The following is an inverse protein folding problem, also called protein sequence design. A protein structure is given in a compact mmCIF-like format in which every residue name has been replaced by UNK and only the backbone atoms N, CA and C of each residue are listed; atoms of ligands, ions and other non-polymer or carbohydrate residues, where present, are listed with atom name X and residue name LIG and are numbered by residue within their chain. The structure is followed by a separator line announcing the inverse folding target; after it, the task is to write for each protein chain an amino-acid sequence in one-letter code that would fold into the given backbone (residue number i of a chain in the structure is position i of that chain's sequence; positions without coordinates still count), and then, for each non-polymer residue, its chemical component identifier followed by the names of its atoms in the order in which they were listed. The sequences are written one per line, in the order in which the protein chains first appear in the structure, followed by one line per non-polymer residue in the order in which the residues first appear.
data_IF_643476401418
#
_entry.id   IF_643476401418
#
_cell.length_a   1.000
_cell.length_b   1.000
_cell.length_c   1.000
_cell.angle_alpha   90.00
_cell.angle_beta   90.00
_cell.angle_gamma   90.00
#
_symmetry.space_group_name_H-M   'P 1'
#
loop_
_entity.id
_entity.type
_entity.pdbx_description
1 polymer ?
#
# COMPACT_ATOMS: atom_id res chain seq x y z
N UNK A 1 -44.92 -17.04 2.44
CA UNK A 1 -44.23 -15.91 3.24
C UNK A 1 -43.65 -16.63 4.87
N UNK A 2 -42.41 -16.87 4.52
CA UNK A 2 -41.83 -17.92 5.39
C UNK A 2 -41.78 -18.01 7.36
N UNK A 3 -42.75 -18.68 8.31
CA UNK A 3 -42.65 -18.63 8.99
C UNK A 3 -41.70 -18.11 9.71
N UNK A 4 -41.79 -17.73 10.83
CA UNK A 4 -40.70 -16.86 11.09
C UNK A 4 -40.62 -17.45 12.58
N UNK A 5 -39.41 -18.61 12.63
CA UNK A 5 -38.89 -19.33 13.99
C UNK A 5 -39.07 -18.84 15.12
N UNK A 6 -40.16 -18.73 16.19
CA UNK A 6 -40.28 -18.32 17.36
C UNK A 6 -39.20 -18.98 18.32
N UNK A 7 -38.03 -18.23 18.42
CA UNK A 7 -36.95 -18.94 19.41
C UNK A 7 -37.54 -18.83 20.61
N UNK A 8 -37.55 -19.22 21.91
CA UNK A 8 -37.98 -18.55 23.32
C UNK A 8 -36.99 -17.75 23.84
N UNK A 9 -37.22 -16.80 24.58
CA UNK A 9 -36.68 -16.19 25.24
C UNK A 9 -35.20 -16.20 26.29
N UNK A 10 -35.72 -17.56 26.79
CA UNK A 10 -34.86 -18.32 27.74
C UNK A 10 -33.33 -18.96 27.20
N UNK A 11 -34.00 -19.32 25.79
CA UNK A 11 -32.95 -19.97 25.15
C UNK A 11 -31.99 -18.82 24.62
N UNK A 12 -32.41 -17.85 24.08
CA UNK A 12 -31.70 -16.71 23.50
C UNK A 12 -31.01 -16.34 25.08
N UNK A 13 -31.35 -16.14 26.02
CA UNK A 13 -30.92 -15.61 27.45
C UNK A 13 -29.73 -16.69 27.61
N UNK A 14 -30.26 -17.37 27.86
CA UNK A 14 -29.02 -19.29 28.03
C UNK A 14 -27.79 -19.01 26.97
N UNK A 15 -27.84 -18.44 25.79
CA UNK A 15 -26.79 -18.02 24.44
C UNK A 15 -26.34 -17.49 24.66
N UNK A 16 -26.59 -15.90 25.51
CA UNK A 16 -25.68 -14.84 25.76
C UNK A 16 -24.78 -14.80 26.80
N UNK A 17 -25.31 -15.92 27.88
CA UNK A 17 -24.46 -16.55 28.82
C UNK A 17 -23.29 -17.48 28.59
N UNK A 18 -24.04 -18.13 27.77
CA UNK A 18 -23.10 -19.45 27.42
C UNK A 18 -21.62 -18.64 26.48
N UNK A 19 -22.15 -17.79 25.53
CA UNK A 19 -21.26 -16.95 24.82
C UNK A 19 -20.44 -16.15 25.41
N UNK A 20 -21.20 -16.01 26.52
CA UNK A 20 -19.73 -14.87 27.32
C UNK A 20 -18.99 -15.30 28.37
N UNK A 21 -19.29 -17.15 28.38
CA UNK A 21 -17.90 -17.63 29.31
C UNK A 21 -17.06 -18.26 28.14
N UNK A 22 -17.11 -18.16 26.72
CA UNK A 22 -16.42 -18.31 25.79
C UNK A 22 -15.42 -17.40 25.53
N UNK A 23 -16.49 -16.13 24.98
CA UNK A 23 -15.99 -15.17 24.24
C UNK A 23 -15.61 -14.10 25.39
N UNK A 24 -14.49 -13.22 25.59
CA UNK A 24 -13.94 -12.51 26.64
C UNK A 24 -14.58 -11.18 26.03
N UNK A 25 -14.37 -11.41 24.85
CA UNK A 25 -14.76 -9.40 24.31
C UNK A 25 -15.69 -8.68 24.06
N UNK A 26 -16.15 -7.94 23.30
CA UNK A 26 -17.70 -7.69 23.24
C UNK A 26 -18.44 -8.46 22.84
N UNK A 27 -19.67 -8.21 23.00
CA UNK A 27 -20.88 -9.57 22.41
C UNK A 27 -21.42 -8.45 21.19
N UNK A 28 -20.65 -9.01 20.16
CA UNK A 28 -21.78 -8.51 18.92
C UNK A 28 -22.90 -9.89 18.81
N UNK A 29 -24.06 -8.79 18.70
CA UNK A 29 -25.24 -9.97 18.17
C UNK A 29 -24.99 -10.61 17.23
N UNK A 30 -24.26 -10.34 15.44
CA UNK A 30 -23.66 -10.81 15.20
C UNK A 30 -23.35 -12.24 14.87
N UNK A 31 -22.08 -11.73 15.80
CA UNK A 31 -20.95 -13.03 16.16
C UNK A 31 -22.14 -14.26 17.38
N UNK A 32 -22.86 -13.51 17.99
CA UNK A 32 -23.76 -14.48 19.17
C UNK A 32 -24.44 -15.58 18.08
N UNK A 33 -25.00 -14.67 17.32
CA UNK A 33 -26.21 -15.34 16.79
C UNK A 33 -25.17 -16.85 15.41
N UNK A 34 -24.42 -16.30 15.06
CA UNK A 34 -23.35 -17.50 14.38
C UNK A 34 -23.64 -18.71 15.06
N UNK A 35 -22.53 -17.76 16.50
CA UNK A 35 -22.00 -19.08 17.50
C UNK A 35 -23.29 -19.89 18.06
N UNK A 36 -24.58 -19.45 18.60
CA UNK A 36 -25.22 -20.10 19.22
C UNK A 36 -26.36 -20.93 17.97
N UNK A 37 -26.44 -20.38 16.75
CA UNK A 37 -26.88 -21.50 15.66
C UNK A 37 -26.22 -22.46 15.41
N UNK A 38 -24.96 -22.71 15.76
CA UNK A 38 -23.85 -23.96 15.74
C UNK A 38 -23.61 -24.68 16.95
N UNK A 39 -23.77 -23.80 18.21
CA UNK A 39 -23.71 -24.81 19.06
C UNK A 39 -24.65 -24.66 20.67
N UNK A 40 -26.06 -23.88 20.06
CA UNK A 40 -26.98 -24.49 21.18
C UNK A 40 -28.16 -24.93 20.06
N UNK A 41 -28.67 -26.17 20.81
CA UNK A 41 -29.73 -27.18 20.24
C UNK A 41 -30.63 -26.23 20.12
N UNK A 42 -31.63 -26.47 19.34
CA UNK A 42 -33.08 -25.38 19.10
C UNK A 42 -32.80 -23.96 18.96
N UNK A 43 -31.34 -23.29 18.20
CA UNK A 43 -30.95 -22.24 18.16
C UNK A 43 -30.91 -22.36 16.53
N UNK A 44 -30.96 -23.21 16.20
CA UNK A 44 -30.67 -23.08 14.36
C UNK A 44 -31.36 -22.47 13.27
N UNK A 45 -30.57 -21.43 12.95
CA UNK A 45 -30.70 -20.54 12.11
C UNK A 45 -31.13 -19.59 12.67
N UNK A 46 -31.09 -19.16 14.02
CA UNK A 46 -30.80 -17.89 14.83
C UNK A 46 -30.06 -16.51 14.30
N UNK A 47 -30.76 -15.61 13.98
CA UNK A 47 -29.82 -14.30 13.19
C UNK A 47 -30.33 -13.10 14.76
N UNK A 48 -28.58 -12.57 14.38
CA UNK A 48 -28.79 -11.39 15.08
C UNK A 48 -30.15 -10.53 15.77
N UNK A 49 -30.80 -10.17 14.86
CA UNK A 49 -32.41 -9.61 14.98
C UNK A 49 -32.88 -10.10 16.12
N UNK A 50 -33.18 -11.65 16.11
CA UNK A 50 -33.56 -12.34 17.10
C UNK A 50 -33.12 -11.83 18.29
N UNK A 51 -31.93 -11.43 18.61
CA UNK A 51 -31.24 -10.74 20.05
C UNK A 51 -32.10 -9.30 20.17
N UNK A 52 -31.60 -8.93 19.22
CA UNK A 52 -31.70 -7.14 19.27
C UNK A 52 -33.10 -6.74 18.94
N UNK A 53 -34.20 -7.42 18.62
CA UNK A 53 -35.55 -7.14 18.54
C UNK A 53 -36.51 -6.30 19.28
N UNK A 54 -37.04 -5.12 19.58
CA UNK A 54 -37.44 -5.24 20.58
C UNK A 54 -38.97 -5.75 20.51
N UNK A 55 -39.74 -5.73 22.05
CA UNK A 55 -40.67 -6.49 22.03
C UNK A 55 -41.66 -5.51 22.49
N UNK A 56 -42.50 -5.58 22.10
CA UNK A 56 -43.92 -4.85 22.52
C UNK A 56 -44.52 -5.16 23.55
N UNK A 57 -44.58 -4.57 25.01
CA UNK A 57 -45.08 -4.70 26.10
C UNK A 57 -46.38 -3.68 26.00
N UNK A 58 -47.18 -4.56 26.43
CA UNK A 58 -48.34 -4.11 26.63
C UNK A 58 -48.89 -3.31 28.40
N UNK A 59 -48.30 -1.93 28.72
CA UNK A 59 -48.76 -1.82 29.81
C UNK A 59 -50.33 -2.14 30.45
N UNK A 60 -50.50 -2.65 31.74
CA UNK A 60 -51.59 -3.78 32.22
C UNK A 60 -52.64 -2.38 32.83
N UNK A 61 -51.82 -0.80 33.19
CA UNK A 61 -52.68 -0.25 33.98
C UNK A 61 -53.05 1.03 32.85
N UNK A 62 -51.96 0.90 31.76
CA UNK A 62 -52.41 2.40 31.15
C UNK A 62 -53.22 1.79 29.28
N UNK A 63 -53.04 0.59 28.72
CA UNK A 63 -53.28 -0.12 28.08
C UNK A 63 -52.67 0.05 26.70
N UNK A 64 -51.63 1.24 27.41
CA UNK A 64 -50.48 1.54 26.00
C UNK A 64 -49.32 0.83 25.91
N UNK A 65 -49.03 0.46 24.54
CA UNK A 65 -48.60 -0.01 23.89
C UNK A 65 -46.77 0.57 24.15
N UNK A 66 -45.59 0.17 24.87
CA UNK A 66 -44.32 0.41 24.98
C UNK A 66 -43.28 -0.48 24.41
N UNK A 67 -42.66 0.00 23.80
CA UNK A 67 -41.22 -0.80 23.30
C UNK A 67 -40.61 -0.86 24.37
N UNK A 68 -39.74 -2.43 24.97
CA UNK A 68 -39.17 -2.82 25.61
C UNK A 68 -38.12 -3.33 24.91
N UNK A 69 -36.67 -3.53 25.56
CA UNK A 69 -35.84 -4.23 25.44
C UNK A 69 -36.09 -5.86 25.53
N UNK A 70 -35.53 -6.86 24.85
CA UNK A 70 -35.68 -8.25 25.51
C UNK A 70 -34.72 -8.01 26.55
N UNK A 71 -34.90 -9.18 27.52
CA UNK A 71 -33.67 -9.66 28.04
C UNK A 71 -32.43 -10.28 27.63
N UNK A 72 -32.76 -10.97 27.31
CA UNK A 72 -31.26 -11.38 26.55
C UNK A 72 -30.38 -10.09 25.43
N UNK A 73 -30.63 -9.12 25.33
CA UNK A 73 -30.36 -7.93 24.97
C UNK A 73 -29.90 -6.88 25.94
N UNK A 74 -31.08 -6.91 27.18
CA UNK A 74 -30.64 -6.27 28.78
C UNK A 74 -29.09 -6.78 29.26
N UNK A 75 -28.89 -8.35 29.26
CA UNK A 75 -28.01 -9.25 29.56
C UNK A 75 -27.19 -8.68 28.73
N UNK A 76 -26.52 -8.66 27.34
CA UNK A 76 -25.93 -8.18 26.50
C UNK A 76 -25.27 -7.34 26.96
N UNK A 77 -26.10 -6.36 27.00
CA UNK A 77 -25.60 -4.48 27.39
C UNK A 77 -25.20 -4.64 28.32
N UNK A 78 -25.34 -5.64 29.73
CA UNK A 78 -25.07 -5.32 30.88
C UNK A 78 -23.66 -6.02 31.04
N UNK A 79 -23.49 -7.33 30.61
CA UNK A 79 -22.02 -7.75 30.01
C UNK A 79 -21.17 -6.64 29.24
N UNK A 80 -21.30 -6.66 28.06
CA UNK A 80 -20.60 -5.69 27.27
C UNK A 80 -20.20 -4.01 28.25
N UNK A 81 -21.53 -3.67 29.22
CA UNK A 81 -20.81 -2.49 29.99
C UNK A 81 -19.96 -2.77 31.23
N UNK A 82 -20.10 -4.12 31.58
CA UNK A 82 -19.40 -4.62 32.67
C UNK A 82 -17.59 -5.08 31.59
N UNK A 83 -17.87 -5.61 30.77
CA UNK A 83 -16.25 -5.83 30.07
C UNK A 83 -15.78 -4.27 29.38
N UNK A 84 -16.14 -2.72 29.43
CA UNK A 84 -16.40 -1.68 28.73
C UNK A 84 -14.82 -1.36 30.21
N UNK A 85 -13.73 -0.71 29.50
CA UNK A 85 -13.00 -0.54 30.58
C UNK A 85 -13.27 1.14 30.28
N UNK A 86 -13.79 1.78 29.46
CA UNK A 86 -14.22 3.06 29.39
C UNK A 86 -15.88 3.68 30.38
N UNK A 87 -16.44 2.10 30.35
CA UNK A 87 -17.65 2.51 31.68
C UNK A 87 -16.85 1.80 33.02
N UNK A 88 -15.95 1.58 33.36
CA UNK A 88 -14.94 1.09 34.67
C UNK A 88 -14.62 2.27 35.04
N UNK A 89 -14.02 3.13 34.17
CA UNK A 89 -13.56 4.55 34.29
C UNK A 89 -14.77 5.63 34.69
N UNK A 90 -15.84 5.34 33.71
CA UNK A 90 -16.75 6.22 34.32
C UNK A 90 -17.66 6.21 35.49
N UNK A 91 -17.66 4.61 36.00
CA UNK A 91 -18.13 4.33 37.38
C UNK A 91 -17.80 5.03 38.72
N UNK A 92 -15.83 5.22 38.25
CA UNK A 92 -15.24 5.76 39.55
C UNK A 92 -14.80 6.58 39.34
N UNK A 93 -15.08 7.10 40.79
CA UNK A 93 -15.19 8.42 40.95
C UNK A 93 -14.05 9.32 41.03
N UNK A 94 -13.04 8.28 41.60
CA UNK A 94 -12.09 8.89 41.82
C UNK A 94 -10.81 9.21 40.52
N UNK A 95 -11.25 8.55 39.53
CA UNK A 95 -10.50 8.80 38.10
C UNK A 95 -11.58 9.81 36.97
N UNK A 96 -13.28 9.86 37.56
CA UNK A 96 -13.69 10.72 36.64
C UNK A 96 -13.32 12.63 37.07
N UNK A 97 -12.16 12.82 38.19
CA UNK A 97 -11.81 14.04 38.34
C UNK A 97 -12.89 14.76 39.31
N UNK A 98 -13.59 14.07 40.10
CA UNK A 98 -14.20 14.13 41.38
C UNK A 98 -13.76 15.22 42.39
N UNK A 99 -14.18 16.20 43.29
CA UNK A 99 -13.22 16.54 44.30
C UNK A 99 -13.11 15.73 45.41
N UNK A 100 -12.30 15.49 45.43
CA UNK A 100 -11.67 14.27 46.79
C UNK A 100 -12.60 14.22 48.05
N UNK A 101 -12.99 15.66 48.12
CA UNK A 101 -13.88 16.32 49.54
C UNK A 101 -15.11 14.58 49.27
N UNK A 102 -15.94 14.77 48.14
CA UNK A 102 -17.27 13.36 47.71
C UNK A 102 -16.38 12.47 47.78
N UNK A 103 -15.51 12.24 47.83
CA UNK A 103 -14.97 10.57 48.24
C UNK A 103 -14.74 10.58 49.81
N UNK A 104 -14.19 11.53 50.18
CA UNK A 104 -13.77 11.80 51.58
C UNK A 104 -15.21 11.66 53.00
N UNK A 105 -15.86 12.14 52.23
CA UNK A 105 -17.31 12.60 53.08
C UNK A 105 -17.89 10.85 52.85
N UNK A 106 -17.88 10.28 51.72
CA UNK A 106 -18.62 8.52 51.85
C UNK A 106 -17.90 7.56 53.35
N UNK A 107 -18.66 6.53 53.50
CA UNK A 107 -18.56 5.82 54.51
C UNK A 107 -17.53 5.45 54.21
N UNK A 108 -16.12 4.65 55.15
CA UNK A 108 -14.79 4.24 55.42
C UNK A 108 -15.04 2.89 54.13
N UNK A 109 -16.29 2.21 54.43
CA UNK A 109 -16.37 0.48 53.50
C UNK A 109 -16.75 1.18 51.89
N UNK A 110 -17.12 2.35 51.99
CA UNK A 110 -17.38 2.75 50.24
C UNK A 110 -16.13 3.09 50.07
N UNK A 111 -15.39 3.86 50.82
CA UNK A 111 -14.69 4.51 50.05
C UNK A 111 -13.01 3.23 49.74
N UNK A 112 -13.07 2.43 51.00
CA UNK A 112 -12.05 1.25 50.59
C UNK A 112 -12.63 0.46 49.52
N UNK A 113 -13.89 0.04 49.04
CA UNK A 113 -14.36 -0.39 47.90
C UNK A 113 -14.11 0.18 46.58
N UNK A 114 -14.09 1.25 46.75
CA UNK A 114 -13.66 2.59 45.44
C UNK A 114 -12.03 2.52 45.51
N UNK A 115 -11.69 2.31 46.71
CA UNK A 115 -9.86 2.18 46.48
C UNK A 115 -9.53 1.26 45.26
N UNK A 116 -10.14 -0.16 45.90
CA UNK A 116 -9.91 -1.45 44.75
C UNK A 116 -10.57 -1.43 43.71
N UNK A 117 -11.68 -0.64 43.86
CA UNK A 117 -12.37 -1.02 42.17
C UNK A 117 -11.17 -0.09 41.40
N UNK A 118 -10.76 1.30 42.15
CA UNK A 118 -9.64 2.31 41.09
C UNK A 118 -8.43 1.39 40.69
N UNK A 119 -7.47 0.70 41.88
CA UNK A 119 -6.96 -0.33 41.51
C UNK A 119 -6.86 -1.09 40.04
N UNK A 120 -7.72 -2.24 40.50
CA UNK A 120 -7.90 -2.89 39.38
C UNK A 120 -8.33 -2.26 38.03
N UNK A 121 -9.12 -1.10 38.12
CA UNK A 121 -9.38 0.13 36.81
C UNK A 121 -7.98 0.01 36.11
N UNK A 122 -7.33 0.43 37.19
CA UNK A 122 -5.71 1.32 36.86
C UNK A 122 -4.89 0.33 36.22
N UNK A 123 -5.31 -0.78 36.57
CA UNK A 123 -4.39 -2.02 36.40
C UNK A 123 -4.38 -2.80 35.01
N UNK A 124 -5.60 -2.80 34.68
CA UNK A 124 -6.45 -2.91 33.24
C UNK A 124 -6.13 -1.42 32.64
N UNK A 125 -5.99 -0.15 32.62
CA UNK A 125 -5.33 0.40 32.17
C UNK A 125 -3.69 0.44 31.43
N UNK A 126 -3.30 -0.02 32.76
CA UNK A 126 -1.55 -0.49 32.54
C UNK A 126 -1.42 -1.44 31.49
N UNK A 127 -2.02 -2.53 31.35
CA UNK A 127 -2.38 -3.92 30.67
C UNK A 127 -2.15 -3.18 29.69
N UNK A 128 -3.62 -2.45 28.84
CA UNK A 128 -4.21 -2.30 28.12
C UNK A 128 -2.94 -1.33 27.29
N UNK A 129 -2.55 -0.17 28.19
CA UNK A 129 -1.55 0.52 27.14
C UNK A 129 -0.54 -0.28 26.94
N UNK A 130 0.35 -0.74 27.76
CA UNK A 130 1.55 -1.92 27.50
C UNK A 130 1.33 -2.51 26.19
N UNK A 131 -0.40 -3.23 25.91
CA UNK A 131 -0.07 -4.06 24.45
C UNK A 131 -0.46 -2.82 23.70
N UNK A 132 -0.93 -1.98 23.67
CA UNK A 132 -1.03 -0.76 22.85
C UNK A 132 0.04 -0.25 22.32
N UNK A 133 1.35 0.14 23.28
CA UNK A 133 2.40 0.90 22.80
C UNK A 133 3.36 -0.63 21.85
N UNK A 134 3.38 -1.91 22.00
CA UNK A 134 4.04 -2.78 21.26
C UNK A 134 3.35 -2.91 19.98
N UNK A 135 1.89 -2.64 20.29
CA UNK A 135 1.23 -2.57 18.53
C UNK A 135 2.08 -1.28 17.89
N UNK A 136 2.18 -0.36 18.41
CA UNK A 136 2.06 0.93 18.17
C UNK A 136 3.50 0.88 17.51
N UNK A 137 4.62 0.13 18.44
CA UNK A 137 6.09 -0.12 17.87
C UNK A 137 5.78 -1.01 16.61
N UNK A 138 5.31 -1.65 16.63
CA UNK A 138 5.11 -2.69 15.71
C UNK A 138 4.38 -2.57 14.02
N UNK A 139 3.82 -1.60 14.19
CA UNK A 139 2.82 -0.48 13.00
C UNK A 139 3.74 0.50 12.62
N UNK A 140 4.98 1.13 13.55
CA UNK A 140 5.96 2.13 13.05
C UNK A 140 6.86 1.27 12.35
N UNK A 141 7.52 0.14 13.01
CA UNK A 141 8.28 -0.59 12.33
C UNK A 141 7.76 -1.27 10.63
N UNK A 142 6.35 -1.45 10.57
CA UNK A 142 5.64 -2.07 8.75
C UNK A 142 5.78 -0.92 8.22
N UNK A 143 5.74 0.36 9.11
CA UNK A 143 5.57 1.61 8.12
C UNK A 143 6.97 2.35 7.96
N UNK A 144 8.00 2.00 8.73
CA UNK A 144 9.35 2.56 7.82
C UNK A 144 9.31 1.44 6.68
N UNK A 145 9.20 0.15 6.76
CA UNK A 145 9.31 -0.85 5.79
C UNK A 145 8.53 -0.45 4.54
N UNK A 146 7.55 -0.05 4.68
CA UNK A 146 6.73 0.44 3.43
C UNK A 146 7.14 1.53 3.16
N UNK A 147 7.61 2.51 3.71
CA UNK A 147 8.15 3.60 3.12
C UNK A 147 9.06 3.17 2.19
N UNK A 148 10.12 2.42 2.63
CA UNK A 148 11.33 2.06 2.04
C UNK A 148 10.94 1.56 0.56
N UNK A 149 9.92 0.31 0.51
CA UNK A 149 9.24 -0.08 -0.58
C UNK A 149 9.11 0.53 -1.35
N UNK A 150 8.55 1.63 -0.56
CA UNK A 150 7.52 2.61 -1.70
C UNK A 150 9.03 3.51 -2.69
N UNK A 151 10.19 3.98 -1.67
CA UNK A 151 11.27 5.07 -2.27
C UNK A 151 11.98 3.93 -3.51
N UNK A 152 11.91 2.90 -3.21
CA UNK A 152 12.90 1.74 -3.94
C UNK A 152 11.40 1.47 -5.54
N UNK A 153 10.34 1.76 -5.18
CA UNK A 153 9.19 1.58 -6.18
C UNK A 153 9.52 2.72 -6.96
N UNK A 154 9.69 4.10 -6.48
CA UNK A 154 9.31 5.46 -7.30
C UNK A 154 10.44 5.46 -8.43
N UNK A 155 11.85 5.19 -7.88
CA UNK A 155 13.22 4.76 -8.35
C UNK A 155 13.06 3.93 -9.49
N UNK A 156 12.28 2.61 -9.36
CA UNK A 156 12.01 1.83 -10.48
C UNK A 156 11.40 2.62 -11.30
N UNK A 157 10.07 3.25 -11.05
CA UNK A 157 9.29 3.60 -11.93
C UNK A 157 9.83 4.99 -12.53
N UNK A 158 10.36 5.78 -12.30
CA UNK A 158 11.37 6.97 -12.63
C UNK A 158 12.43 6.19 -13.75
N UNK A 159 13.08 5.20 -12.95
CA UNK A 159 14.09 4.16 -14.19
C UNK A 159 13.35 4.03 -15.63
N UNK A 160 12.43 3.07 -15.37
CA UNK A 160 11.30 2.92 -16.34
C UNK A 160 10.76 3.72 -17.79
N UNK A 161 10.18 5.13 -16.94
CA UNK A 161 10.29 6.30 -17.17
C UNK A 161 10.77 6.99 -17.99
N UNK A 162 12.45 6.93 -18.03
CA UNK A 162 13.59 7.35 -18.47
C UNK A 162 13.78 6.26 -19.95
N UNK A 163 13.78 4.92 -19.35
CA UNK A 163 13.75 3.90 -20.61
C UNK A 163 12.69 4.58 -21.65
N UNK A 164 11.30 4.63 -21.38
CA UNK A 164 10.35 4.56 -21.94
C UNK A 164 10.55 5.88 -22.84
N UNK A 165 10.97 7.06 -22.11
CA UNK A 165 11.63 8.24 -23.01
C UNK A 165 12.30 8.11 -24.44
N UNK A 166 13.85 7.36 -24.08
CA UNK A 166 14.33 6.78 -24.76
C UNK A 166 13.65 6.06 -26.29
N UNK A 167 13.28 4.88 -25.80
CA UNK A 167 12.49 3.88 -26.38
C UNK A 167 11.02 4.97 -27.61
N UNK A 168 10.55 5.52 -26.99
CA UNK A 168 9.58 6.25 -27.92
C UNK A 168 10.54 7.42 -28.73
N UNK A 169 11.53 8.09 -28.23
CA UNK A 169 12.75 8.98 -29.04
C UNK A 169 12.71 8.09 -30.45
N UNK A 170 13.42 7.09 -30.34
CA UNK A 170 13.90 5.82 -31.06
C UNK A 170 12.75 5.31 -32.17
N UNK A 171 11.54 4.92 -31.46
CA UNK A 171 10.64 4.41 -32.03
C UNK A 171 10.51 5.85 -33.58
N UNK A 172 10.21 6.83 -32.42
CA UNK A 172 9.78 8.29 -33.78
C UNK A 172 10.92 8.21 -34.81
N UNK A 173 11.60 7.82 -34.33
CA UNK A 173 13.18 8.18 -35.36
C UNK A 173 13.04 7.08 -36.40
N UNK A 174 12.70 5.73 -35.84
CA UNK A 174 12.30 4.70 -37.05
C UNK A 174 11.07 5.20 -37.92
N UNK A 175 9.58 5.68 -37.36
CA UNK A 175 8.87 6.00 -37.88
C UNK A 175 9.10 6.88 -38.95
N UNK A 176 9.78 8.07 -38.59
CA UNK A 176 10.53 9.33 -39.60
C UNK A 176 11.39 8.19 -40.60
N UNK A 177 12.18 7.57 -40.24
CA UNK A 177 13.06 7.10 -41.30
C UNK A 177 12.16 5.88 -42.38
N UNK A 178 11.13 5.17 -42.05
CA UNK A 178 10.23 4.61 -42.39
C UNK A 178 8.79 4.97 -43.00
N UNK A 179 9.22 6.72 -43.37
CA UNK A 179 7.73 7.39 -43.88
C UNK A 179 7.69 6.87 -44.99
N UNK A 180 6.73 6.00 -45.51
CA UNK A 180 6.68 6.06 -47.14
C UNK A 180 7.23 6.87 -47.96
N UNK A 181 6.34 7.92 -47.84
CA UNK A 181 6.78 9.33 -48.68
C UNK A 181 8.32 9.62 -48.54
N UNK A 182 9.14 9.83 -47.43
CA UNK A 182 10.72 10.16 -47.42
C UNK A 182 11.40 8.78 -48.04
N UNK A 183 11.50 7.35 -47.96
CA UNK A 183 11.52 6.50 -48.62
C UNK A 183 11.88 6.60 -50.26
N UNK A 184 10.68 7.17 -50.56
CA UNK A 184 9.85 7.30 -52.02
C UNK A 184 10.53 8.13 -52.55
N UNK A 185 10.69 9.63 -51.58
CA UNK A 185 11.51 10.72 -52.03
C UNK A 185 13.04 10.02 -52.23
N UNK A 186 13.74 9.35 -51.41
CA UNK A 186 15.35 8.91 -51.51
C UNK A 186 15.19 8.15 -53.08
N UNK A 187 14.75 6.97 -52.97
CA UNK A 187 14.62 6.26 -54.05
C UNK A 187 14.66 7.02 -55.37
N UNK A 188 13.58 8.25 -55.22
CA UNK A 188 13.14 8.74 -56.71
C UNK A 188 14.84 9.56 -57.27
N UNK A 189 15.03 10.34 -55.94
CA UNK A 189 16.57 10.88 -56.16
C UNK A 189 17.97 9.97 -56.55
N UNK A 190 17.96 8.72 -55.99
CA UNK A 190 18.35 7.33 -56.61
C UNK A 190 17.75 6.77 -57.86
N UNK A 191 16.69 7.65 -59.06
CA UNK A 191 16.06 7.46 -59.94
C UNK A 191 15.11 5.78 -59.95
N UNK A 192 14.66 5.56 -59.06
CA UNK A 192 13.92 4.36 -58.77
C UNK A 192 12.63 4.65 -58.27
N UNK A 193 11.76 5.12 -59.19
CA UNK A 193 10.06 5.65 -58.87
C UNK A 193 8.98 4.47 -58.18
N UNK A 194 7.70 4.75 -58.34
CA UNK A 194 6.76 3.93 -58.27
C UNK A 194 6.29 2.56 -59.37
N UNK A 195 6.63 3.10 -60.78
CA UNK A 195 6.29 2.57 -61.61
C UNK A 195 7.45 2.00 -62.58
N UNK A 196 9.03 2.30 -61.84
CA UNK A 196 9.94 2.30 -63.06
C UNK A 196 11.60 2.54 -62.70
N UNK A 197 12.30 2.06 -63.00
CA UNK A 197 13.77 2.89 -62.96
C UNK A 197 14.03 3.95 -63.80
N UNK A 198 14.29 5.02 -64.10
CA UNK A 198 15.00 5.79 -64.80
C UNK A 198 16.38 5.89 -64.85
N UNK A 199 16.85 4.83 -65.57
CA UNK A 199 18.18 4.37 -65.78
C UNK A 199 19.08 5.77 -66.14
N UNK A 200 18.50 6.51 -66.61
CA UNK A 200 19.50 7.86 -66.76
C UNK A 200 19.81 9.06 -65.61
N UNK A 201 19.06 9.22 -65.02
CA UNK A 201 19.26 9.99 -63.40
C UNK A 201 19.36 8.58 -62.32
N UNK A 202 19.40 7.34 -62.43
CA UNK A 202 20.25 6.27 -61.68
C UNK A 202 21.70 6.01 -61.86
N UNK A 203 22.33 6.14 -63.50
CA UNK A 203 23.24 5.72 -63.12
C UNK A 203 23.99 7.85 -63.33
N UNK A 204 23.36 8.75 -63.23
CA UNK A 204 23.87 10.09 -62.24
C UNK A 204 23.90 10.30 -61.52
N UNK A 205 22.83 9.41 -60.66
CA UNK A 205 23.14 9.70 -58.75
C UNK A 205 24.33 8.52 -58.83
N UNK A 206 24.41 7.22 -59.38
CA UNK A 206 26.03 6.79 -59.29
C UNK A 206 27.46 7.69 -59.83
N UNK A 207 27.01 8.44 -61.04
CA UNK A 207 28.11 9.49 -60.90
C UNK A 207 28.02 10.32 -60.64
N UNK A 208 27.75 10.70 -59.63
CA UNK A 208 27.47 11.66 -58.93
C UNK A 208 28.09 11.09 -57.63
N UNK A 209 29.37 10.88 -57.30
CA UNK A 209 30.59 11.78 -57.68
C UNK A 209 31.81 10.69 -56.63
N UNK A 210 32.42 9.76 -57.96
CA UNK A 210 33.23 8.88 -57.71
C UNK A 210 34.85 10.38 -57.23
N UNK A 211 33.97 11.61 -57.97
CA UNK A 211 35.58 11.83 -57.05
C UNK A 211 35.05 12.78 -55.98
N UNK A 212 33.61 13.23 -55.62
CA UNK A 212 33.66 13.63 -54.04
C UNK A 212 33.61 12.37 -53.19
N UNK A 213 33.56 10.55 -53.70
CA UNK A 213 33.89 9.94 -52.63
C UNK A 213 35.69 9.66 -52.58
N UNK A 214 35.92 10.46 -53.05
CA UNK A 214 37.76 9.72 -53.83
C UNK A 214 38.46 11.47 -52.93
N UNK A 215 37.69 12.43 -53.21
CA UNK A 215 37.86 13.57 -52.11
C UNK A 215 38.60 13.44 -50.59
N UNK A 216 39.37 12.58 -50.56
CA UNK A 216 39.87 12.49 -48.95
C UNK A 216 39.84 13.52 -48.00
N UNK A 217 40.09 14.73 -48.84
CA UNK A 217 40.28 16.15 -47.58
C UNK A 217 38.50 16.45 -47.49
N UNK A 218 37.49 16.24 -48.33
CA UNK A 218 36.08 16.30 -47.78
C UNK A 218 35.32 15.65 -47.04
N UNK A 219 35.76 14.50 -47.10
CA UNK A 219 35.11 12.88 -46.06
C UNK A 219 36.36 13.44 -44.74
N UNK A 220 37.56 13.88 -44.77
CA UNK A 220 38.28 14.59 -43.34
C UNK A 220 37.23 15.23 -42.81
N UNK A 221 37.20 16.18 -43.69
CA UNK A 221 36.07 17.61 -43.38
C UNK A 221 35.52 16.97 -42.37
N UNK A 222 34.06 16.74 -43.24
CA UNK A 222 32.92 16.05 -42.49
C UNK A 222 33.05 15.08 -41.46
N UNK A 223 33.54 14.03 -41.10
CA UNK A 223 34.35 13.55 -40.14
C UNK A 223 34.92 14.55 -39.03
N UNK A 224 35.72 15.48 -39.18
CA UNK A 224 35.89 15.98 -38.27
C UNK A 224 34.67 17.28 -37.72
N UNK A 225 34.02 17.27 -38.80
CA UNK A 225 32.60 18.23 -38.36
C UNK A 225 31.52 17.29 -37.43
N UNK A 226 31.59 15.98 -38.36
CA UNK A 226 30.55 15.49 -37.81
C UNK A 226 31.15 15.04 -35.63
N UNK A 227 32.67 14.80 -35.46
CA UNK A 227 33.02 14.24 -34.69
C UNK A 227 33.73 15.94 -33.49
N UNK A 228 33.95 16.86 -34.11
CA UNK A 228 34.17 18.29 -33.76
C UNK A 228 33.63 19.12 -33.08
N UNK A 229 32.86 18.40 -31.97
CA UNK A 229 32.51 19.06 -31.03
C UNK A 229 31.93 18.13 -29.79
N UNK A 230 32.28 17.35 -29.47
CA UNK A 230 31.96 16.93 -27.89
C UNK A 230 31.35 18.17 -27.08
N UNK A 231 30.21 18.37 -26.70
CA UNK A 231 29.81 19.39 -25.55
C UNK A 231 30.25 18.74 -24.69
N UNK A 232 31.00 19.61 -23.85
CA UNK A 232 31.70 19.21 -22.19
C UNK A 232 30.28 19.52 -21.74
N UNK A 233 29.72 18.78 -21.16
CA UNK A 233 28.73 18.72 -19.87
C UNK A 233 29.79 17.87 -19.25
N UNK A 234 30.66 17.95 -18.17
CA UNK A 234 31.05 17.76 -17.24
C UNK A 234 31.98 18.63 -16.66
N UNK A 235 31.69 19.58 -16.63
CA UNK A 235 32.40 20.65 -15.77
C UNK A 235 32.59 20.24 -14.73
N UNK A 236 33.27 19.60 -13.53
CA UNK A 236 33.91 19.21 -12.25
C UNK A 236 34.51 17.92 -11.93
N UNK A 237 35.38 18.05 -12.13
CA UNK A 237 36.43 17.67 -11.15
C UNK A 237 37.81 17.12 -11.89
N UNK A 238 38.90 17.52 -11.68
CA UNK A 238 40.17 17.57 -11.31
C UNK A 238 41.27 17.05 -12.13
N UNK A 239 42.13 17.63 -13.07
CA UNK A 239 43.44 17.26 -13.23
C UNK A 239 43.76 16.18 -14.42
N UNK A 240 45.04 16.54 -15.58
CA UNK A 240 45.38 15.52 -16.37
C UNK A 240 46.71 14.71 -15.82
N UNK A 241 46.66 13.70 -16.32
CA UNK A 241 47.40 12.72 -16.33
C UNK A 241 47.92 12.20 -17.72
N UNK A 242 48.78 12.07 -18.11
CA UNK A 242 49.55 12.44 -19.36
C UNK A 242 49.68 10.37 -19.40
N UNK A 243 48.87 9.65 -20.74
CA UNK A 243 49.22 8.55 -20.86
C UNK A 243 49.69 8.01 -22.15
N UNK A 244 50.86 8.24 -22.03
CA UNK A 244 51.67 7.81 -24.04
C UNK A 244 53.24 7.16 -23.43
N UNK A 245 53.71 7.11 -22.15
CA UNK A 245 54.90 6.87 -22.07
C UNK A 245 54.52 4.77 -21.62
N UNK A 246 53.71 4.32 -21.54
CA UNK A 246 53.15 2.68 -21.49
C UNK A 246 53.10 2.33 -22.32
N UNK A 247 53.00 2.09 -23.28
CA UNK A 247 52.68 1.48 -24.33
C UNK A 247 53.80 1.06 -25.64
N UNK A 248 55.03 1.56 -24.98
CA UNK A 248 56.44 0.97 -25.81
C UNK A 248 57.21 0.03 -25.25
N UNK A 249 56.75 -0.75 -23.58
CA UNK A 249 57.94 -1.51 -23.18
C UNK A 249 57.32 -3.16 -23.32
N UNK A 250 56.19 -2.83 -24.29
CA UNK A 250 55.70 -4.73 -24.29
C UNK A 250 55.52 -4.96 -25.74
N UNK A 251 56.42 -5.55 -26.78
CA UNK A 251 56.32 -6.35 -27.99
C UNK A 251 57.88 -6.06 -29.16
N UNK A 252 58.48 -7.01 -29.07
CA UNK A 252 58.95 -7.28 -29.97
C UNK A 252 60.62 -8.26 -29.69
N UNK A 253 60.32 -9.67 -28.99
CA UNK A 253 60.58 -10.54 -29.97
C UNK A 253 62.38 -10.70 -30.42
N UNK A 254 62.86 -12.04 -30.14
CA UNK A 254 64.34 -12.85 -30.18
C UNK A 254 64.66 -12.91 -31.62
N UNK A 255 65.58 -12.53 -31.68
CA UNK A 255 66.30 -13.20 -33.11
C UNK A 255 67.59 -13.75 -32.52
N UNK A 256 68.27 -14.82 -32.72
CA UNK A 256 69.63 -15.39 -31.88
C UNK A 256 70.57 -14.93 -32.34
N UNK A 257 71.98 -15.49 -31.96
CA UNK A 257 73.38 -15.73 -32.08
C UNK A 257 74.64 -14.48 -33.08
N UNK A 258 75.36 -14.64 -32.54
CA UNK A 258 76.71 -15.17 -32.22
C UNK A 258 77.22 -14.58 -31.46
N UNK A 259 78.48 -16.08 -31.11
CA UNK A 259 79.74 -15.43 -30.13
C UNK A 259 80.02 -14.81 -28.86
#
# INVERSE_FOLDING_TARGET
MARTQKFPEDLLLEAVVKYAEVEKGKIKATELAAWAALNIKGLEGVRDYHFMRPVRNKDSKTGKQTAGKKTCTLRMEEINRARSLTESVKRNTLLKASTVEAFMDQPDYVQRRQIVDTRETVDRILAKNASLTRKNESLHAINRQMKMEITALSEKVESLSRTQTILYRKILFLMKATDEASRKAILAEMGIEDHGIDLDVYTQSLSLDIGDIMDINRAVIRHMAAYGSIPDEDKDRQSPMSLSDNVIAGLHFGEGSNE
#
